data_IF_749713100471
#
_entry.id   IF_749713100471
#
_cell.length_a   1.000
_cell.length_b   1.000
_cell.length_c   1.000
_cell.angle_alpha   90.00
_cell.angle_beta   90.00
_cell.angle_gamma   90.00
#
_symmetry.space_group_name_H-M   'P 1'
#
loop_
_entity.id
_entity.type
_entity.pdbx_description
1 polymer ?
#
# COMPACT_ATOMS: atom_id res chain seq x y z
N UNK A 1 39.85 -53.54 31.85
CA UNK A 1 39.32 -52.14 31.99
C UNK A 1 39.93 -51.51 30.51
N UNK A 2 38.74 -51.80 29.60
CA UNK A 2 38.58 -51.44 28.36
C UNK A 2 38.02 -50.01 27.90
N UNK A 3 38.68 -49.03 28.06
CA UNK A 3 38.54 -47.39 27.59
C UNK A 3 38.04 -47.13 26.82
N UNK A 4 36.44 -47.26 26.88
CA UNK A 4 35.93 -46.77 25.09
C UNK A 4 35.76 -45.70 24.95
N UNK A 5 36.31 -44.51 24.28
CA UNK A 5 36.59 -43.37 23.59
C UNK A 5 35.40 -43.32 22.99
N UNK A 6 34.69 -41.91 23.75
CA UNK A 6 33.20 -41.71 22.81
C UNK A 6 34.20 -40.83 21.56
N UNK A 7 33.92 -40.99 20.73
CA UNK A 7 34.27 -39.64 19.65
C UNK A 7 32.73 -39.04 19.11
N UNK A 8 32.86 -37.70 19.53
CA UNK A 8 31.84 -36.62 19.63
C UNK A 8 32.15 -36.54 18.05
N UNK A 9 31.44 -37.35 17.45
CA UNK A 9 31.36 -35.75 15.68
C UNK A 9 30.23 -34.88 16.03
N UNK A 10 30.90 -33.34 16.53
CA UNK A 10 30.29 -32.36 15.98
C UNK A 10 29.91 -32.10 14.65
N UNK A 11 28.73 -32.55 13.88
CA UNK A 11 28.77 -32.23 12.45
C UNK A 11 28.41 -30.72 12.63
N UNK A 12 29.54 -29.58 12.08
CA UNK A 12 28.66 -28.21 11.61
C UNK A 12 27.57 -28.72 10.32
N UNK A 13 27.13 -28.43 10.28
CA UNK A 13 26.13 -28.63 9.18
C UNK A 13 26.34 -26.86 9.11
N UNK A 14 27.75 -26.35 8.15
CA UNK A 14 27.73 -25.47 7.14
C UNK A 14 26.15 -25.48 6.30
N UNK A 15 25.07 -25.05 6.23
CA UNK A 15 24.07 -24.83 5.36
C UNK A 15 24.52 -23.66 4.57
N UNK A 16 25.20 -24.06 3.57
CA UNK A 16 25.49 -23.16 2.70
C UNK A 16 24.23 -22.82 2.08
N UNK A 17 23.16 -21.69 2.67
CA UNK A 17 22.37 -21.59 2.05
C UNK A 17 22.55 -21.05 0.89
N UNK A 18 22.40 -21.34 -0.42
CA UNK A 18 22.40 -20.61 -1.65
C UNK A 18 21.55 -19.91 -1.45
N UNK A 19 21.95 -18.23 -1.02
CA UNK A 19 21.60 -17.31 -2.12
C UNK A 19 21.43 -17.68 -3.43
N UNK A 20 19.64 -17.99 -3.59
CA UNK A 20 19.29 -18.05 -5.09
C UNK A 20 19.47 -16.34 -5.27
N UNK A 21 19.83 -16.01 -5.82
CA UNK A 21 20.22 -14.42 -6.29
C UNK A 21 18.24 -14.04 -7.04
N UNK A 22 17.63 -13.50 -5.85
CA UNK A 22 16.81 -12.48 -6.86
C UNK A 22 16.74 -12.08 -8.54
N UNK A 23 15.89 -13.33 -9.64
CA UNK A 23 16.45 -12.39 -10.68
C UNK A 23 15.08 -11.01 -10.75
N UNK A 24 15.75 -9.85 -11.08
CA UNK A 24 15.69 -8.37 -11.34
C UNK A 24 16.36 -7.40 -11.12
N UNK A 25 16.12 -6.37 -10.79
CA UNK A 25 16.56 -5.06 -11.17
C UNK A 25 16.81 -4.73 -9.37
N UNK A 26 16.41 -5.17 -8.27
CA UNK A 26 16.48 -5.20 -7.38
C UNK A 26 17.59 -5.72 -6.60
N UNK A 27 18.28 -5.22 -5.89
CA UNK A 27 19.39 -6.20 -5.73
C UNK A 27 20.06 -5.99 -3.78
N UNK A 28 19.50 -5.10 -3.29
CA UNK A 28 19.82 -5.63 -1.71
C UNK A 28 17.93 -5.60 -1.37
N UNK A 29 17.95 -6.61 -0.97
CA UNK A 29 16.70 -7.53 -0.17
C UNK A 29 16.95 -7.64 1.20
N UNK A 30 16.17 -7.21 1.85
CA UNK A 30 16.09 -7.36 3.47
C UNK A 30 14.81 -7.59 3.88
N UNK A 31 14.47 -8.48 5.34
CA UNK A 31 13.45 -8.76 5.92
C UNK A 31 12.97 -7.71 6.69
N UNK A 32 12.25 -7.10 6.48
CA UNK A 32 11.54 -5.94 7.45
C UNK A 32 10.73 -6.96 9.01
N UNK A 33 10.83 -7.86 8.47
CA UNK A 33 9.59 -8.85 9.93
C UNK A 33 8.86 -9.66 8.81
N UNK A 34 8.68 -10.98 9.60
CA UNK A 34 8.00 -12.12 9.44
C UNK A 34 6.76 -12.53 10.52
N UNK A 35 6.15 -13.52 9.93
CA UNK A 35 4.99 -13.75 10.97
C UNK A 35 5.54 -14.82 11.83
N UNK A 36 5.10 -14.74 12.94
CA UNK A 36 4.90 -15.94 13.63
C UNK A 36 4.22 -16.69 13.88
N UNK A 37 4.25 -18.15 13.08
CA UNK A 37 3.32 -19.08 12.56
C UNK A 37 2.64 -19.40 13.81
N UNK A 38 3.11 -19.25 15.25
CA UNK A 38 2.64 -19.40 16.48
C UNK A 38 1.77 -19.12 17.20
N UNK A 39 1.64 -17.28 16.14
CA UNK A 39 0.71 -16.19 16.67
C UNK A 39 -0.70 -16.68 16.38
N UNK A 40 -1.02 -15.81 16.92
CA UNK A 40 -2.48 -15.26 16.22
C UNK A 40 -3.29 -15.03 15.22
N UNK A 41 -2.09 -14.66 14.54
CA UNK A 41 -2.17 -14.08 13.25
C UNK A 41 -2.12 -15.07 12.32
N UNK A 42 -2.66 -14.49 11.17
CA UNK A 42 -2.68 -15.72 9.93
C UNK A 42 -1.50 -15.19 8.68
N UNK A 43 -1.20 -13.76 8.50
CA UNK A 43 -1.15 -13.16 7.70
C UNK A 43 -0.16 -11.64 7.94
N UNK A 44 0.98 -11.04 7.75
CA UNK A 44 1.28 -9.58 7.52
C UNK A 44 1.39 -9.60 5.82
N UNK A 45 0.45 -8.26 5.82
CA UNK A 45 -0.09 -7.22 4.02
C UNK A 45 0.22 -6.37 4.17
N UNK A 46 -0.14 -5.75 3.25
CA UNK A 46 0.33 -4.51 2.64
C UNK A 46 1.02 -3.52 3.02
N UNK A 47 2.81 -3.60 3.29
CA UNK A 47 3.26 -2.48 3.94
C UNK A 47 3.27 -1.33 3.24
N UNK A 48 3.63 0.12 3.92
CA UNK A 48 3.93 0.74 3.51
C UNK A 48 5.20 1.71 3.93
N UNK A 49 5.66 2.49 3.09
CA UNK A 49 7.30 2.90 4.05
C UNK A 49 6.77 4.61 4.00
N UNK A 50 7.75 4.86 4.87
CA UNK A 50 7.79 6.55 4.71
C UNK A 50 9.30 7.14 5.09
N UNK A 51 10.16 8.29 4.67
CA UNK A 51 11.09 8.52 5.08
C UNK A 51 10.83 9.99 6.22
N UNK A 52 11.70 9.35 7.21
CA UNK A 52 11.48 10.29 8.55
C UNK A 52 13.34 10.93 8.10
N UNK A 53 14.13 10.42 7.92
CA UNK A 53 15.15 11.30 7.54
C UNK A 53 15.93 10.17 6.39
N UNK A 54 17.21 10.84 6.00
CA UNK A 54 17.69 9.84 4.89
C UNK A 54 18.41 8.44 5.45
N UNK A 55 18.57 8.30 6.79
CA UNK A 55 18.81 7.06 7.37
C UNK A 55 18.12 6.41 8.37
N UNK A 56 16.53 6.96 8.53
CA UNK A 56 15.46 6.54 9.35
C UNK A 56 14.35 6.70 8.14
N UNK A 57 13.65 5.01 8.57
CA UNK A 57 12.58 4.59 7.72
C UNK A 57 11.55 4.08 8.56
N UNK A 58 10.70 4.00 7.76
CA UNK A 58 9.44 3.87 9.28
C UNK A 58 8.35 3.05 8.21
N UNK A 59 8.04 2.05 8.68
CA UNK A 59 7.21 0.67 7.75
C UNK A 59 6.39 0.13 8.65
N UNK A 60 5.02 0.78 8.20
CA UNK A 60 4.00 0.34 8.60
C UNK A 60 2.93 -0.88 7.65
N UNK A 61 2.18 -2.25 8.68
CA UNK A 61 1.68 -3.12 7.87
C UNK A 61 0.61 -4.09 8.76
N UNK A 62 0.02 -4.70 8.17
CA UNK A 62 -1.34 -5.26 9.12
C UNK A 62 -0.59 -6.58 9.43
N UNK A 63 -1.74 -7.03 10.78
CA UNK A 63 -1.23 -8.57 10.74
C UNK A 63 -2.51 -8.83 11.08
N UNK A 64 -3.00 -10.23 9.91
CA UNK A 64 -4.44 -10.72 10.14
C UNK A 64 -4.82 -11.36 11.22
N UNK A 65 -5.92 -11.06 12.02
CA UNK A 65 -6.40 -12.10 12.82
C UNK A 65 -7.04 -13.54 12.31
N UNK A 66 -6.18 -14.17 12.64
CA UNK A 66 -6.99 -15.41 12.42
C UNK A 66 -8.65 -15.44 12.04
N UNK A 67 -9.53 -15.88 11.11
CA UNK A 67 -10.68 -15.57 10.54
C UNK A 67 -11.48 -14.84 10.61
N UNK A 68 -10.50 -13.49 10.31
CA UNK A 68 -10.98 -12.13 9.96
C UNK A 68 -10.46 -11.91 8.61
N UNK A 69 -11.13 -11.66 7.53
CA UNK A 69 -10.27 -11.61 6.30
C UNK A 69 -10.47 -9.74 6.63
N UNK A 70 -8.69 -9.72 5.70
CA UNK A 70 -8.23 -8.41 5.60
C UNK A 70 -8.21 -7.37 6.88
N UNK A 71 -8.61 -7.68 7.92
CA UNK A 71 -8.64 -7.08 9.36
C UNK A 71 -7.99 -7.61 10.28
N UNK A 72 -6.98 -6.76 11.05
CA UNK A 72 -6.54 -7.20 12.37
C UNK A 72 -5.75 -5.84 13.21
N UNK A 73 -4.66 -6.09 13.42
CA UNK A 73 -3.78 -5.31 14.13
C UNK A 73 -2.89 -3.83 13.19
N UNK A 74 -2.19 -2.60 13.34
CA UNK A 74 -1.45 -2.20 12.75
C UNK A 74 -0.28 -2.16 13.35
N UNK A 75 1.43 -2.57 13.05
CA UNK A 75 2.15 -2.50 13.96
C UNK A 75 3.08 -1.31 12.42
N UNK A 76 3.98 -1.24 13.35
CA UNK A 76 5.35 -0.44 12.89
C UNK A 76 6.74 -1.04 12.89
N UNK A 77 7.84 -1.06 12.25
CA UNK A 77 9.11 -1.16 12.29
C UNK A 77 9.72 0.02 11.68
N UNK A 78 10.75 0.32 12.18
CA UNK A 78 11.58 1.55 12.18
C UNK A 78 13.19 0.63 11.60
N UNK A 79 13.54 1.37 10.64
CA UNK A 79 15.55 1.36 10.69
C UNK A 79 15.76 2.83 10.90
N UNK A 80 17.15 2.43 11.19
CA UNK A 80 17.86 3.81 11.67
C UNK A 80 19.30 3.77 10.53
N UNK A 81 19.35 3.19 9.40
CA UNK A 81 20.64 2.83 8.84
C UNK A 81 20.13 2.98 7.44
N UNK A 82 19.42 3.56 6.91
CA UNK A 82 18.70 3.55 5.62
C UNK A 82 18.35 1.80 5.06
N UNK A 83 17.92 1.09 6.24
CA UNK A 83 16.79 0.47 5.47
C UNK A 83 17.46 -1.31 5.81
N UNK A 84 19.05 -1.32 6.05
CA UNK A 84 19.68 -2.26 6.61
C UNK A 84 19.65 -3.60 7.30
N UNK A 85 18.72 -2.62 8.87
CA UNK A 85 18.35 -3.95 9.69
C UNK A 85 17.17 -2.64 10.03
N UNK A 86 16.13 -3.31 10.62
CA UNK A 86 14.95 -3.05 10.91
C UNK A 86 15.25 -3.85 12.64
N UNK A 87 14.42 -2.51 13.38
CA UNK A 87 13.58 -2.80 14.79
C UNK A 87 12.63 -3.75 14.70
N UNK A 88 12.78 -4.54 16.26
CA UNK A 88 11.05 -5.47 15.96
C UNK A 88 9.82 -4.53 16.31
N UNK A 89 8.89 -5.13 15.64
CA UNK A 89 7.52 -4.26 15.30
C UNK A 89 7.18 -3.52 16.54
N UNK A 90 6.09 -2.62 16.58
CA UNK A 90 5.88 -1.80 17.62
C UNK A 90 4.42 -1.74 17.24
N UNK A 91 3.59 -1.92 18.79
CA UNK A 91 1.75 -1.57 18.57
C UNK A 91 1.71 -0.34 18.15
N UNK A 92 0.74 0.09 16.47
CA UNK A 92 0.17 1.39 16.87
C UNK A 92 -1.36 0.97 16.94
N UNK A 93 -1.77 0.41 16.40
CA UNK A 93 -3.36 -0.14 16.47
C UNK A 93 -3.64 -1.29 17.21
N UNK A 94 -4.36 -1.56 18.25
CA UNK A 94 -4.42 -3.06 18.84
C UNK A 94 -6.13 -3.08 19.31
N UNK A 95 -6.20 -4.16 18.46
CA UNK A 95 -7.34 -4.37 18.31
C UNK A 95 -8.01 -4.85 20.22
N UNK A 96 -6.99 -5.35 20.84
CA UNK A 96 -7.20 -5.70 21.87
C UNK A 96 -8.01 -4.57 22.91
N UNK A 97 -7.58 -3.34 22.84
CA UNK A 97 -7.65 -1.82 23.12
C UNK A 97 -9.09 -1.23 22.90
N UNK A 98 -10.29 -1.13 23.54
CA UNK A 98 -11.05 -1.04 23.34
C UNK A 98 -11.36 0.69 22.91
N UNK A 99 -12.06 0.61 21.81
CA UNK A 99 -12.87 2.60 22.26
C UNK A 99 -14.28 2.39 22.64
N UNK A 100 -14.63 2.62 24.17
CA UNK A 100 -15.41 2.64 24.78
C UNK A 100 -15.89 1.23 25.02
N UNK A 101 -17.26 1.18 24.50
CA UNK A 101 -17.77 -0.46 24.16
C UNK A 101 -17.34 -1.25 23.21
N UNK A 102 -17.11 -0.85 22.35
CA UNK A 102 -16.56 -1.34 20.90
C UNK A 102 -15.16 -1.77 20.81
N UNK A 103 -14.96 -3.08 20.22
CA UNK A 103 -13.51 -3.84 19.97
C UNK A 103 -13.29 -3.12 18.39
N UNK A 104 -12.22 -3.27 17.83
CA UNK A 104 -12.24 -2.75 15.91
C UNK A 104 -10.89 -3.68 15.83
N UNK A 105 -11.20 -4.20 14.57
CA UNK A 105 -9.93 -4.83 13.77
C UNK A 105 -9.43 -3.42 13.26
N UNK A 106 -8.27 -3.49 12.32
CA UNK A 106 -7.89 -2.53 11.47
C UNK A 106 -7.30 -2.85 10.47
N UNK A 107 -6.90 -2.22 9.32
CA UNK A 107 -6.95 -2.43 8.29
C UNK A 107 -6.47 -1.48 7.11
N UNK A 108 -5.13 -2.22 6.72
CA UNK A 108 -4.52 -0.74 5.04
C UNK A 108 -3.31 0.37 5.90
N UNK A 109 -2.29 0.21 5.77
CA UNK A 109 -1.54 1.13 5.98
C UNK A 109 -1.25 2.13 5.28
N UNK A 110 -1.46 3.42 5.48
CA UNK A 110 -1.03 4.73 4.34
C UNK A 110 -0.44 6.01 5.10
N UNK A 111 1.15 5.73 5.27
CA UNK A 111 2.03 6.39 5.62
C UNK A 111 2.18 7.81 5.11
N UNK A 112 1.96 9.22 5.67
CA UNK A 112 2.13 10.51 4.70
C UNK A 112 2.96 11.81 5.99
N UNK A 113 4.19 11.90 4.87
CA UNK A 113 4.55 13.22 5.79
C UNK A 113 4.90 13.99 5.37
N UNK A 114 3.57 15.08 5.32
CA UNK A 114 3.32 16.20 4.91
C UNK A 114 4.90 17.14 4.81
N UNK A 115 4.85 17.61 3.97
CA UNK A 115 6.36 18.66 3.53
C UNK A 115 5.86 19.68 4.72
N UNK A 116 7.58 20.17 5.34
CA UNK A 116 8.02 21.19 5.84
C UNK A 116 7.29 20.79 7.61
N UNK A 117 6.68 19.88 7.80
CA UNK A 117 6.25 19.06 9.14
C UNK A 117 6.98 17.81 9.72
N UNK A 118 7.76 18.10 11.00
CA UNK A 118 8.36 16.56 11.86
C UNK A 118 7.45 15.53 12.11
N UNK A 119 6.40 15.62 11.72
CA UNK A 119 5.83 14.57 11.99
C UNK A 119 5.56 13.54 10.81
N UNK A 120 5.23 11.82 10.92
CA UNK A 120 4.49 11.13 9.75
C UNK A 120 3.57 10.74 10.54
N UNK A 121 2.17 11.02 9.61
CA UNK A 121 0.59 10.42 10.02
C UNK A 121 0.62 8.86 9.36
N UNK A 122 0.11 8.32 10.36
CA UNK A 122 -0.61 7.10 9.57
C UNK A 122 -1.82 6.99 9.10
N UNK A 123 -2.62 6.95 8.11
CA UNK A 123 -4.24 6.40 8.19
C UNK A 123 -4.12 5.31 7.56
N UNK A 124 -5.27 4.76 8.84
CA UNK A 124 -5.75 3.50 8.98
C UNK A 124 -7.12 3.28 8.40
N UNK A 125 -7.71 2.04 8.45
CA UNK A 125 -9.25 2.08 8.82
C UNK A 125 -9.37 0.88 10.03
N UNK A 126 -10.96 1.34 10.28
CA UNK A 126 -11.37 0.38 11.44
C UNK A 126 -12.29 -0.17 11.04
N UNK A 127 -13.11 -1.29 11.65
CA UNK A 127 -14.54 -1.73 11.68
C UNK A 127 -14.50 -2.98 12.98
N UNK A 128 -15.80 -2.85 13.24
CA UNK A 128 -15.75 -3.19 14.67
C UNK A 128 -15.44 -4.62 14.55
N UNK A 129 -14.80 -5.27 15.55
CA UNK A 129 -14.77 -6.45 15.58
C UNK A 129 -15.69 -7.94 15.21
N UNK A 130 -16.99 -7.58 15.41
CA UNK A 130 -17.90 -8.51 14.98
C UNK A 130 -18.43 -8.60 13.64
N UNK A 131 -17.67 -7.93 12.74
CA UNK A 131 -17.90 -7.59 11.28
C UNK A 131 -16.80 -8.69 10.66
N UNK A 132 -17.48 -9.30 9.86
CA UNK A 132 -16.41 -11.05 9.31
C UNK A 132 -14.65 -10.24 8.87
N UNK A 133 -15.31 -8.92 8.11
CA UNK A 133 -14.13 -8.51 7.12
C UNK A 133 -14.26 -7.02 7.40
N UNK A 134 -13.82 -5.76 6.95
CA UNK A 134 -13.06 -4.62 6.63
C UNK A 134 -13.89 -3.56 5.44
N UNK A 135 -14.92 -4.33 4.55
CA UNK A 135 -15.78 -3.68 4.13
C UNK A 135 -16.15 -2.47 4.76
N UNK A 136 -16.59 -2.64 5.75
CA UNK A 136 -17.37 -1.46 6.15
C UNK A 136 -16.63 -0.86 7.19
N UNK A 137 -15.70 0.11 7.00
CA UNK A 137 -14.49 0.70 7.68
C UNK A 137 -14.86 1.80 7.58
N UNK A 138 -14.21 2.51 8.73
CA UNK A 138 -14.24 4.43 8.43
C UNK A 138 -12.55 4.52 9.09
N UNK A 139 -12.23 5.48 8.63
CA UNK A 139 -11.35 5.94 8.54
C UNK A 139 -10.88 6.62 9.62
N UNK A 140 -9.23 6.17 10.47
CA UNK A 140 -8.68 6.46 11.47
C UNK A 140 -7.05 7.12 11.20
N UNK A 141 -6.27 8.06 12.46
CA UNK A 141 -5.34 8.58 11.81
C UNK A 141 -4.65 8.14 13.24
N UNK A 142 -3.04 7.84 13.23
CA UNK A 142 -1.98 7.96 14.66
C UNK A 142 -1.07 9.06 14.03
N UNK A 143 -0.69 9.54 14.73
CA UNK A 143 1.15 9.84 14.10
C UNK A 143 1.98 9.69 15.07
N UNK A 144 2.88 9.59 14.46
CA UNK A 144 4.70 9.98 15.17
C UNK A 144 5.35 11.38 15.11
N UNK A 145 6.09 11.67 15.82
CA UNK A 145 6.69 13.02 16.36
C UNK A 145 8.52 12.30 16.11
N UNK A 146 8.46 10.89 16.52
CA UNK A 146 9.99 10.32 17.02
C UNK A 146 10.60 9.47 15.74
N UNK A 147 9.99 9.48 14.54
CA UNK A 147 10.08 8.52 13.47
C UNK A 147 9.61 7.19 13.74
N UNK A 148 8.62 6.96 13.95
CA UNK A 148 8.42 5.67 14.18
C UNK A 148 8.05 5.05 15.52
N UNK A 149 8.88 5.22 16.67
CA UNK A 149 9.06 4.79 17.98
C UNK A 149 7.90 4.84 19.05
N UNK A 150 7.23 5.80 18.57
CA UNK A 150 5.81 6.05 19.63
C UNK A 150 5.07 6.61 18.72
N UNK A 151 3.89 6.08 19.23
CA UNK A 151 2.28 6.92 17.83
C UNK A 151 1.39 7.35 18.80
N UNK A 152 0.76 8.21 18.72
CA UNK A 152 -0.60 9.20 19.21
C UNK A 152 -1.33 9.02 18.30
N UNK A 153 -2.60 8.34 19.00
CA UNK A 153 -4.07 7.59 17.91
C UNK A 153 -4.73 8.73 17.89
N UNK A 154 -5.44 9.10 16.72
CA UNK A 154 -6.00 11.05 16.66
C UNK A 154 -7.48 10.08 16.15
N UNK A 155 -8.88 10.59 16.72
CA UNK A 155 -9.82 10.58 16.23
C UNK A 155 -9.86 11.75 14.86
N UNK A 156 -10.32 11.16 13.59
CA UNK A 156 -10.57 12.59 12.89
C UNK A 156 -11.84 12.97 12.59
N UNK A 157 -12.15 13.88 11.90
CA UNK A 157 -13.95 14.47 11.84
C UNK A 157 -13.85 13.62 10.01
N UNK A 158 -14.36 12.99 9.69
CA UNK A 158 -15.14 12.96 8.46
C UNK A 158 -16.46 13.45 7.84
N UNK A 159 -16.62 14.26 6.83
CA UNK A 159 -17.81 14.71 6.33
C UNK A 159 -18.24 13.77 5.11
N UNK A 160 -17.33 12.20 4.93
CA UNK A 160 -18.15 11.52 4.22
C UNK A 160 -18.84 10.17 5.08
N UNK A 161 -20.24 10.13 4.51
CA UNK A 161 -20.34 9.13 5.53
C UNK A 161 -20.96 7.61 4.55
N UNK A 162 -20.01 7.15 4.87
CA UNK A 162 -20.38 5.86 3.64
C UNK A 162 -18.83 4.66 4.29
N UNK A 163 -18.62 3.71 3.92
CA UNK A 163 -17.71 2.96 4.23
C UNK A 163 -16.35 3.12 3.31
N UNK A 164 -15.20 3.05 3.44
CA UNK A 164 -14.15 3.50 2.63
C UNK A 164 -13.18 2.15 2.88
N UNK A 165 -12.27 2.48 1.31
CA UNK A 165 -11.00 1.45 1.91
C UNK A 165 -10.10 2.24 1.29
N UNK A 166 -8.70 2.65 2.29
CA UNK A 166 -7.58 3.39 1.54
C UNK A 166 -6.43 2.44 0.89
N UNK A 167 -5.54 2.40 0.43
CA UNK A 167 -4.21 1.36 0.32
C UNK A 167 -2.97 2.32 -0.58
N UNK A 168 -3.49 2.99 -1.26
CA UNK A 168 -2.60 4.10 -1.78
C UNK A 168 -1.91 5.43 -1.01
N UNK A 169 -0.59 5.66 -1.11
CA UNK A 169 -0.15 6.83 -0.51
C UNK A 169 -1.01 8.38 -0.96
N UNK A 170 -0.94 9.42 -0.18
CA UNK A 170 -1.65 10.53 -0.77
C UNK A 170 -0.61 11.26 -1.71
N UNK A 171 -1.37 12.42 -2.41
CA UNK A 171 -0.85 12.92 -3.08
C UNK A 171 -1.16 15.05 -2.86
N UNK A 172 0.09 15.49 -2.41
CA UNK A 172 -0.46 16.80 -1.94
C UNK A 172 -0.12 17.61 -3.22
N UNK A 173 -1.21 18.94 -3.09
CA UNK A 173 -1.66 20.09 -4.29
C UNK A 173 -1.30 21.30 -3.76
N UNK A 174 -1.02 22.20 -4.32
CA UNK A 174 -1.44 23.82 -3.69
C UNK A 174 -2.61 24.29 -4.31
N UNK A 175 -3.59 24.59 -3.49
CA UNK A 175 -4.41 25.87 -4.22
C UNK A 175 -4.72 26.84 -3.56
N UNK A 176 -4.65 28.25 -4.46
CA UNK A 176 -4.61 29.66 -3.74
C UNK A 176 -3.40 29.38 -2.38
N UNK A 177 -2.33 28.79 -2.38
CA UNK A 177 -1.25 29.31 -2.25
C UNK A 177 -1.54 27.74 -0.37
N UNK A 178 -2.45 27.67 -0.52
CA UNK A 178 -2.80 26.33 1.29
C UNK A 178 -2.93 24.93 0.13
N UNK A 179 -1.86 24.06 1.08
CA UNK A 179 -2.00 22.69 0.66
C UNK A 179 -3.55 21.71 1.17
N UNK A 180 -3.72 21.21 -0.05
CA UNK A 180 -4.62 20.08 -0.15
C UNK A 180 -3.91 18.60 -0.11
N UNK A 181 -4.33 17.84 0.73
CA UNK A 181 -4.13 16.56 0.85
C UNK A 181 -4.71 14.98 0.21
N UNK A 182 -4.74 15.04 -0.69
CA UNK A 182 -5.50 13.80 -1.95
C UNK A 182 -5.47 12.71 -1.17
N UNK A 183 -6.19 11.89 -0.43
CA UNK A 183 -6.54 10.42 -0.31
C UNK A 183 -7.33 9.71 -0.99
N UNK A 184 -6.71 9.07 -1.67
CA UNK A 184 -7.63 7.84 -2.91
C UNK A 184 -8.12 6.81 -1.81
N UNK A 185 -10.11 6.88 -2.20
CA UNK A 185 -10.22 5.88 -1.24
C UNK A 185 -11.49 5.40 -2.32
N UNK A 186 -11.65 4.19 -2.02
CA UNK A 186 -12.83 3.49 -2.77
C UNK A 186 -14.39 2.53 -1.69
N UNK A 187 -14.93 1.80 -2.28
CA UNK A 187 -15.92 0.98 -1.42
C UNK A 187 -15.97 0.04 -2.28
N UNK A 188 -17.02 -1.14 -2.14
CA UNK A 188 -17.51 -2.13 -2.16
C UNK A 188 -18.62 -2.80 -1.15
N UNK A 189 -19.56 -2.07 -1.50
CA UNK A 189 -20.31 -2.34 -0.37
C UNK A 189 -21.07 -3.47 -1.39
N UNK A 190 -20.95 -3.46 -2.85
CA UNK A 190 -21.81 -4.45 -3.72
C UNK A 190 -21.21 -5.83 -3.26
N UNK A 191 -20.33 -6.64 -2.35
CA UNK A 191 -19.95 -7.56 -2.28
C UNK A 191 -21.07 -7.94 -0.69
N UNK A 192 -21.68 -6.97 -0.30
CA UNK A 192 -22.86 -7.16 0.76
C UNK A 192 -24.38 -6.72 0.77
N UNK A 193 -24.37 -6.11 -0.06
CA UNK A 193 -25.85 -5.42 -0.45
C UNK A 193 -26.03 -5.28 -1.80
N UNK A 194 -26.85 -6.66 -2.55
CA UNK A 194 -26.79 -6.41 -3.62
C UNK A 194 -27.47 -5.01 -4.16
N UNK A 195 -27.90 -3.93 -3.62
CA UNK A 195 -28.22 -2.55 -3.99
C UNK A 195 -27.01 -1.89 -3.85
N UNK A 196 -26.05 -2.19 -3.22
CA UNK A 196 -24.59 -1.09 -3.12
C UNK A 196 -23.96 -1.05 -4.48
N UNK A 197 -22.57 -0.66 -4.11
CA UNK A 197 -22.02 -0.17 -5.28
C UNK A 197 -20.29 -0.08 -4.86
N UNK A 198 -19.43 -0.68 -6.26
CA UNK A 198 -17.99 -0.75 -6.45
C UNK A 198 -17.67 0.80 -7.13
N UNK A 199 -16.81 1.94 -6.23
CA UNK A 199 -16.71 3.35 -6.62
C UNK A 199 -15.04 3.49 -5.92
N UNK A 200 -14.19 4.05 -6.80
CA UNK A 200 -13.29 5.11 -6.50
C UNK A 200 -13.70 6.31 -6.47
N UNK A 201 -13.12 7.15 -5.69
CA UNK A 201 -12.97 8.46 -5.11
C UNK A 201 -11.87 9.02 -4.87
N UNK A 202 -11.81 10.47 -3.88
CA UNK A 202 -10.65 10.93 -3.03
C UNK A 202 -11.45 11.64 -1.74
N UNK A 203 -10.79 11.49 -1.07
CA UNK A 203 -10.86 12.21 -0.12
C UNK A 203 -9.89 13.83 -0.10
N UNK A 204 -10.39 14.84 0.70
CA UNK A 204 -9.45 15.61 0.70
C UNK A 204 -9.50 16.36 2.07
N UNK A 205 -8.49 16.93 2.83
CA UNK A 205 -8.24 17.60 3.49
C UNK A 205 -6.98 18.96 3.76
N UNK A 206 -6.87 20.08 4.04
CA UNK A 206 -6.16 20.79 4.47
C UNK A 206 -5.84 20.40 5.82
N UNK A 207 -6.26 19.91 6.60
CA UNK A 207 -5.58 19.89 8.32
C UNK A 207 -5.02 18.22 8.23
N UNK A 208 -5.38 17.79 7.83
CA UNK A 208 -4.89 15.99 7.89
C UNK A 208 -5.93 15.19 8.94
N UNK A 209 -6.62 16.22 9.56
CA UNK A 209 -7.76 16.13 10.75
C UNK A 209 -9.04 15.80 10.41
N UNK A 210 -9.45 17.05 9.74
CA UNK A 210 -10.61 16.99 8.81
C UNK A 210 -10.85 16.71 7.65
N UNK A 211 -11.56 15.66 7.00
CA UNK A 211 -11.49 14.78 5.80
C UNK A 211 -12.94 14.96 5.12
N UNK A 212 -13.03 15.26 3.98
CA UNK A 212 -14.74 15.05 2.99
C UNK A 212 -14.37 14.90 1.50
N UNK A 213 -15.66 14.84 1.57
CA UNK A 213 -15.31 13.67 0.31
C UNK A 213 -14.88 15.22 -1.07
N UNK A 214 -13.97 14.67 -1.55
CA UNK A 214 -14.01 15.88 -3.21
C UNK A 214 -14.31 15.54 -3.97
N UNK A 215 -14.22 14.32 -4.62
CA UNK A 215 -15.34 13.48 -5.74
C UNK A 215 -15.21 12.06 -6.48
N UNK A 216 -16.11 11.47 -6.95
CA UNK A 216 -16.18 9.94 -7.80
C UNK A 216 -15.48 10.33 -8.84
N UNK A 217 -14.59 9.10 -8.91
CA UNK A 217 -13.55 8.54 -10.17
C UNK A 217 -14.92 7.74 -11.13
N UNK A 218 -15.17 8.45 -12.09
CA UNK A 218 -16.41 7.82 -13.18
C UNK A 218 -15.86 6.59 -13.76
N UNK A 219 -16.30 5.44 -14.01
CA UNK A 219 -16.41 5.05 -15.17
C UNK A 219 -17.39 4.78 -16.23
N UNK A 220 -17.39 4.19 -17.40
CA UNK A 220 -18.27 4.28 -18.65
C UNK A 220 -19.23 3.57 -18.39
N UNK A 221 -20.81 3.76 -18.10
CA UNK A 221 -21.70 3.43 -18.00
C UNK A 221 -21.75 2.33 -18.35
N UNK A 222 -21.53 1.79 -19.79
CA UNK A 222 -21.84 1.12 -20.82
C UNK A 222 -20.95 0.17 -20.75
N UNK A 223 -19.83 0.12 -20.08
CA UNK A 223 -18.91 -1.47 -19.88
C UNK A 223 -18.09 -0.77 -18.09
N UNK A 224 -19.52 -1.47 -17.14
CA UNK A 224 -18.60 -1.02 -16.02
C UNK A 224 -17.22 -1.35 -15.47
N UNK A 225 -16.60 -1.54 -14.84
CA UNK A 225 -15.57 -1.67 -14.33
C UNK A 225 -15.01 -1.23 -12.67
N UNK A 226 -14.53 -2.30 -12.12
CA UNK A 226 -14.81 -1.78 -10.60
C UNK A 226 -13.51 -1.25 -10.35
N UNK A 227 -13.37 0.12 -9.87
CA UNK A 227 -12.30 0.90 -10.05
C UNK A 227 -12.11 0.97 -8.63
N UNK A 228 -10.37 0.71 -8.14
CA UNK A 228 -10.23 0.85 -6.85
C UNK A 228 -8.94 0.48 -6.38
N UNK A 229 -8.38 0.65 -5.30
CA UNK A 229 -6.92 0.92 -5.04
C UNK A 229 -6.15 2.02 -5.87
N UNK A 230 -6.49 3.15 -6.68
CA UNK A 230 -6.18 4.07 -7.09
C UNK A 230 -4.85 4.60 -6.32
N UNK A 231 -3.56 5.38 -7.08
CA UNK A 231 -2.92 5.77 -6.44
C UNK A 231 -2.71 6.66 -7.28
N UNK A 232 -2.44 8.59 -7.03
CA UNK A 232 -2.50 9.65 -7.45
C UNK A 232 -0.69 10.04 -7.67
N UNK A 233 -0.62 10.62 -8.73
CA UNK A 233 0.83 11.09 -9.09
C UNK A 233 0.75 12.60 -9.85
N UNK A 234 1.40 13.31 -10.37
CA UNK A 234 1.45 14.51 -11.05
C UNK A 234 1.05 13.52 -13.04
N UNK A 235 0.22 14.15 -13.34
CA UNK A 235 0.03 13.29 -14.86
C UNK A 235 1.21 13.17 -15.90
N UNK A 236 1.06 12.38 -16.50
CA UNK A 236 1.83 12.08 -17.43
C UNK A 236 2.22 12.94 -19.11
N UNK A 237 0.84 13.79 -19.10
CA UNK A 237 0.95 14.14 -20.37
C UNK A 237 0.27 15.46 -20.18
N UNK A 238 0.23 16.45 -19.04
CA UNK A 238 0.81 17.85 -19.31
C UNK A 238 0.43 18.30 -17.43
N UNK A 239 0.22 19.87 -17.39
CA UNK A 239 0.05 20.15 -16.08
C UNK A 239 -1.00 19.83 -15.44
N UNK A 240 -1.22 18.77 -14.34
CA UNK A 240 -2.65 18.14 -13.74
C UNK A 240 -1.95 16.84 -13.05
N UNK A 241 -2.89 16.38 -12.75
CA UNK A 241 -3.07 14.57 -11.98
C UNK A 241 -3.14 13.82 -12.56
N UNK A 242 -2.75 12.36 -12.84
CA UNK A 242 -3.29 11.39 -12.46
C UNK A 242 -3.60 10.48 -11.60
N UNK A 243 -5.03 9.92 -12.00
CA UNK A 243 -5.22 8.67 -10.79
C UNK A 243 -4.94 7.54 -11.75
N UNK A 244 -4.14 6.56 -11.42
CA UNK A 244 -4.07 4.82 -11.76
C UNK A 244 -4.57 3.76 -10.93
N UNK A 245 -5.70 3.22 -11.79
CA UNK A 245 -6.10 2.21 -10.65
C UNK A 245 -6.23 0.87 -10.89
N UNK A 246 -6.12 0.07 -10.12
CA UNK A 246 -6.45 -1.39 -9.80
C UNK A 246 -7.84 -1.41 -10.33
N UNK A 247 -8.16 -3.09 -11.05
CA UNK A 247 -8.99 -3.10 -12.20
C UNK A 247 -9.62 -4.62 -11.68
N UNK A 248 -11.02 -4.46 -11.60
CA UNK A 248 -11.58 -6.16 -11.63
C UNK A 248 -13.15 -6.14 -12.12
N UNK A 249 -13.28 -6.68 -12.43
CA UNK A 249 -15.29 -7.04 -13.45
C UNK A 249 -15.85 -7.00 -12.16
N UNK A 250 -17.17 -6.28 -12.48
CA UNK A 250 -18.01 -6.27 -11.74
C UNK A 250 -18.61 -7.14 -10.79
N UNK A 251 -18.57 -8.35 -11.23
CA UNK A 251 -19.82 -9.38 -11.23
C UNK A 251 -19.03 -10.43 -9.61
N UNK A 252 -17.45 -11.10 -10.30
CA UNK A 252 -16.70 -11.82 -9.58
C UNK A 252 -15.36 -11.08 -9.17
N UNK A 253 -15.48 -9.87 -9.60
CA UNK A 253 -13.74 -9.57 -8.91
C UNK A 253 -12.61 -10.20 -9.69
N UNK A 254 -12.44 -10.64 -11.08
CA UNK A 254 -11.46 -10.91 -11.74
C UNK A 254 -10.90 -10.16 -12.47
N UNK A 255 -9.71 -10.33 -12.82
CA UNK A 255 -8.86 -9.38 -14.12
C UNK A 255 -9.60 -9.36 -15.47
N UNK A 256 -9.59 -8.33 -15.59
CA UNK A 256 -10.39 -7.89 -16.67
C UNK A 256 -9.80 -8.37 -18.27
N UNK A 257 -9.93 -8.31 -19.31
CA UNK A 257 -9.79 -9.01 -20.74
C UNK A 257 -9.58 -8.26 -21.47
N UNK A 258 -8.49 -7.40 -21.80
CA UNK A 258 -6.91 -7.20 -21.54
C UNK A 258 -7.11 -7.29 -20.34
N UNK A 259 -6.04 -7.44 -19.12
CA UNK A 259 -5.84 -7.42 -17.87
C UNK A 259 -4.92 -5.87 -17.25
N UNK A 260 -5.70 -4.96 -18.02
CA UNK A 260 -4.81 -3.49 -17.81
C UNK A 260 -5.64 -2.47 -16.60
N UNK A 261 -4.26 -1.72 -16.00
CA UNK A 261 -5.02 -0.87 -15.13
C UNK A 261 -5.88 0.56 -16.03
N UNK A 262 -6.42 0.98 -14.83
CA UNK A 262 -7.47 2.40 -15.40
C UNK A 262 -6.91 3.91 -14.89
N UNK A 263 -7.08 4.71 -15.43
CA UNK A 263 -6.55 5.79 -15.05
C UNK A 263 -7.71 7.05 -15.74
N UNK A 264 -7.97 8.27 -14.30
CA UNK A 264 -8.43 9.18 -14.64
C UNK A 264 -7.67 10.46 -14.41
N UNK A 265 -7.95 11.19 -14.67
CA UNK A 265 -6.88 12.51 -14.86
C UNK A 265 -8.11 13.61 -14.39
N UNK A 266 -7.60 14.84 -14.07
CA UNK A 266 -7.38 15.99 -13.47
C UNK A 266 -6.41 16.86 -13.56
N UNK A 267 -7.20 17.74 -14.05
CA UNK A 267 -6.49 19.20 -14.34
C UNK A 267 -6.78 20.62 -13.96
N UNK A 268 -7.60 20.13 -12.47
CA UNK A 268 -7.94 21.35 -11.68
C UNK A 268 -7.25 21.25 -10.33
N UNK A 269 -6.24 20.16 -10.21
CA UNK A 269 -5.93 20.07 -8.80
C UNK A 269 -6.67 19.15 -7.86
N UNK A 270 -7.08 18.27 -9.10
CA UNK A 270 -8.07 16.78 -7.96
C UNK A 270 -9.24 17.66 -7.30
N UNK A 271 -9.85 18.72 -7.88
CA UNK A 271 -11.37 19.10 -7.44
C UNK A 271 -12.08 17.97 -8.50
N UNK A 272 -12.32 17.51 -9.99
CA UNK A 272 -12.82 16.88 -10.65
C UNK A 272 -11.77 15.88 -11.36
N UNK A 273 -12.63 14.69 -11.88
CA UNK A 273 -11.94 13.24 -12.20
C UNK A 273 -13.03 13.67 -13.61
N UNK A 274 -11.44 13.18 -14.92
CA UNK A 274 -12.77 12.86 -16.21
C UNK A 274 -12.90 11.37 -15.85
N UNK A 275 -14.05 10.61 -16.83
CA UNK A 275 -14.43 9.63 -16.70
C UNK A 275 -13.35 8.49 -16.88
N UNK A 276 -12.92 7.72 -16.42
CA UNK A 276 -11.40 6.74 -16.04
C UNK A 276 -11.90 6.02 -17.68
N UNK A 277 -10.38 5.57 -18.06
CA UNK A 277 -10.06 4.95 -19.27
C UNK A 277 -9.31 3.81 -19.20
N UNK A 278 -9.01 2.59 -20.01
CA UNK A 278 -7.90 2.13 -20.12
C UNK A 278 -6.35 2.57 -20.36
N UNK A 279 -5.71 1.51 -19.50
CA UNK A 279 -4.23 2.33 -20.07
C UNK A 279 -3.58 0.90 -20.31
N UNK A 280 -3.62 0.76 -22.14
CA UNK A 280 -3.26 -0.50 -22.72
C UNK A 280 -2.01 -0.86 -22.13
N UNK A 281 -1.08 0.14 -21.87
CA UNK A 281 0.70 -0.26 -21.70
C UNK A 281 1.00 -0.84 -20.15
N UNK A 282 -0.18 -0.68 -19.33
CA UNK A 282 0.06 -0.72 -17.76
C UNK A 282 -0.65 -2.11 -17.89
N UNK A 283 -0.11 -3.44 -17.54
CA UNK A 283 -0.86 -4.29 -17.28
C UNK A 283 -1.57 -4.34 -15.58
N UNK A 284 -2.64 -4.93 -14.73
CA UNK A 284 -3.27 -5.33 -14.11
C UNK A 284 -3.83 -6.55 -13.63
N UNK A 285 -3.55 -7.81 -12.74
CA UNK A 285 -4.01 -8.83 -12.46
C UNK A 285 -5.01 -8.70 -11.43
N UNK A 286 -5.73 -7.84 -10.77
CA UNK A 286 -6.45 -7.88 -9.76
C UNK A 286 -5.40 -7.57 -8.67
N UNK A 287 -4.30 -7.00 -8.61
CA UNK A 287 -3.67 -6.88 -7.32
C UNK A 287 -3.45 -4.89 -7.61
N UNK A 288 -3.10 -4.97 -6.81
CA UNK A 288 -2.45 -3.40 -5.86
C UNK A 288 -0.72 -3.25 -7.30
N UNK A 289 -0.91 -2.28 -7.70
CA UNK A 289 0.19 -1.34 -8.31
C UNK A 289 0.48 -0.10 -7.66
N UNK A 290 1.75 0.18 -7.97
CA UNK A 290 2.16 1.04 -7.46
C UNK A 290 2.20 2.32 -9.14
N UNK A 291 1.92 3.69 -8.61
CA UNK A 291 2.43 4.54 -9.49
C UNK A 291 2.34 5.74 -9.43
N UNK A 292 4.02 6.22 -9.40
CA UNK A 292 4.31 7.35 -9.02
C UNK A 292 5.41 7.87 -10.07
N UNK A 293 5.84 9.69 -10.13
CA UNK A 293 6.84 10.02 -10.44
C UNK A 293 8.07 10.21 -9.40
N UNK A 294 9.95 10.38 -10.03
CA UNK A 294 10.57 10.95 -9.51
C UNK A 294 10.87 12.45 -9.46
N UNK A 295 11.74 12.46 -8.66
CA UNK A 295 12.17 13.88 -8.67
C UNK A 295 12.89 14.68 -9.95
N UNK A 296 13.23 13.53 -11.48
CA UNK A 296 13.39 14.06 -12.47
C UNK A 296 12.57 13.77 -13.26
N UNK A 297 11.16 14.05 -13.25
CA UNK A 297 9.64 13.76 -13.68
C UNK A 297 9.71 12.49 -14.38
N UNK A 298 10.30 11.08 -14.13
CA UNK A 298 10.09 10.06 -14.50
C UNK A 298 8.94 9.37 -13.69
N UNK A 299 8.08 8.77 -14.69
CA UNK A 299 6.92 7.90 -13.88
C UNK A 299 7.62 6.46 -14.25
N UNK A 300 7.15 5.88 -13.16
CA UNK A 300 7.54 4.48 -12.89
C UNK A 300 6.01 3.80 -12.58
N UNK A 301 5.91 2.18 -13.11
CA UNK A 301 4.59 1.60 -12.66
C UNK A 301 5.05 0.27 -12.66
N UNK A 302 5.04 -0.18 -10.72
CA UNK A 302 5.79 -1.05 -10.61
C UNK A 302 3.92 -2.17 -10.36
N UNK A 303 4.17 -3.61 -10.39
CA UNK A 303 2.82 -4.15 -10.68
C UNK A 303 3.03 -6.04 -10.82
N UNK A 304 2.18 -6.99 -10.06
CA UNK A 304 2.52 -8.34 -10.24
C UNK A 304 2.48 -8.38 -11.62
N UNK A 305 2.99 -9.79 -11.95
CA UNK A 305 3.60 -10.16 -13.18
C UNK A 305 2.20 -11.12 -14.02
N UNK A 306 0.85 -11.65 -13.08
CA UNK A 306 -0.10 -12.35 -13.33
C UNK A 306 -0.70 -12.29 -11.95
N UNK A 307 -1.84 -13.13 -12.39
CA UNK A 307 -2.95 -13.37 -11.30
C UNK A 307 -2.83 -13.54 -10.00
N UNK A 308 -1.74 -14.92 -9.88
CA UNK A 308 -0.52 -15.69 -9.15
C UNK A 308 -0.39 -14.42 -8.23
N UNK A 309 0.89 -13.70 -9.02
CA UNK A 309 1.70 -12.68 -8.36
C UNK A 309 3.37 -13.38 -8.00
N UNK A 310 3.39 -13.83 -8.94
CA UNK A 310 5.06 -15.08 -8.39
C UNK A 310 6.02 -14.10 -8.97
N UNK A 311 5.41 -13.03 -9.46
CA UNK A 311 7.03 -11.71 -9.76
C UNK A 311 6.27 -10.19 -9.62
N UNK A 312 7.29 -9.19 -9.14
CA UNK A 312 7.32 -8.10 -9.18
C UNK A 312 7.72 -7.61 -10.95
N UNK A 313 7.07 -6.37 -11.43
CA UNK A 313 7.21 -5.66 -12.70
C UNK A 313 7.47 -4.31 -12.93
N UNK A 314 8.04 -3.80 -13.79
CA UNK A 314 7.91 -2.56 -13.40
C UNK A 314 8.39 -2.38 -15.17
N UNK A 315 7.47 -0.47 -15.25
CA UNK A 315 7.78 -0.21 -16.67
C UNK A 315 8.15 1.73 -16.28
N UNK A 316 8.81 2.15 -16.76
CA UNK A 316 9.49 3.81 -16.54
C UNK A 316 8.56 4.35 -17.92
N UNK A 317 8.22 5.59 -17.74
CA UNK A 317 8.20 6.53 -19.29
C UNK A 317 8.67 8.01 -18.44
N UNK A 318 9.44 8.82 -19.19
CA UNK A 318 9.44 10.17 -19.52
C UNK A 318 7.93 11.12 -19.85
N UNK A 319 8.07 12.29 -19.22
CA UNK A 319 6.76 13.06 -19.72
C UNK A 319 6.78 13.00 -21.27
N UNK A 320 5.67 12.50 -21.65
CA UNK A 320 5.49 12.66 -23.45
C UNK A 320 5.80 11.56 -23.92
N UNK A 321 7.05 10.51 -23.86
CA UNK A 321 7.35 9.67 -23.70
C UNK A 321 6.50 8.59 -23.91
N UNK A 322 6.92 6.82 -24.62
CA UNK A 322 6.68 5.85 -24.51
C UNK A 322 6.43 5.33 -23.43
N UNK A 323 6.04 4.20 -22.79
CA UNK A 323 6.30 3.15 -21.52
C UNK A 323 7.15 2.57 -21.98
N UNK A 324 8.19 2.17 -21.54
CA UNK A 324 9.19 1.05 -21.66
C UNK A 324 8.53 -0.15 -21.62
N UNK A 325 9.15 -0.92 -22.34
CA UNK A 325 9.08 -2.50 -21.71
C UNK A 325 9.52 -2.49 -20.25
N UNK A 326 8.77 -3.75 -20.45
CA UNK A 326 8.69 -4.20 -19.16
C UNK A 326 9.80 -5.11 -18.47
N UNK A 327 10.44 -4.72 -17.65
CA UNK A 327 11.43 -5.11 -16.31
C UNK A 327 10.71 -5.65 -15.35
N UNK A 328 11.79 -6.81 -15.04
CA UNK A 328 11.56 -7.43 -13.79
C UNK A 328 11.68 -6.68 -12.56
N UNK A 329 11.47 -6.41 -11.77
CA UNK A 329 11.73 -5.52 -10.67
C UNK A 329 12.11 -6.60 -9.60
N UNK A 330 11.35 -7.85 -8.93
CA UNK A 330 12.03 -8.98 -8.24
C UNK A 330 10.79 -10.26 -8.65
N UNK A 331 11.89 -11.09 -8.69
CA UNK A 331 11.35 -12.79 -8.18
C UNK A 331 11.95 -13.51 -8.29
N UNK A 332 11.50 -14.51 -6.70
CA UNK A 332 12.34 -15.50 -6.23
C UNK A 332 11.07 -16.99 -6.04
N UNK A 333 10.43 -17.28 -6.83
CA UNK A 333 9.23 -18.72 -6.48
C UNK A 333 8.04 -18.01 -5.07
N UNK A 334 8.18 -17.08 -5.06
CA UNK A 334 7.04 -16.41 -3.63
C UNK A 334 6.62 -15.23 -4.59
N UNK A 335 5.32 -15.43 -3.94
CA UNK A 335 4.07 -14.39 -4.48
C UNK A 335 4.34 -13.03 -3.82
N UNK A 336 4.30 -12.09 -4.54
CA UNK A 336 4.83 -10.64 -4.49
C UNK A 336 3.71 -9.52 -4.68
N UNK A 337 3.13 -8.54 -2.94
CA UNK A 337 1.99 -7.92 -3.71
C UNK A 337 2.17 -6.71 -2.75
N UNK A 338 1.62 -6.19 -3.21
CA UNK A 338 1.47 -4.23 -2.75
C UNK A 338 2.58 -3.77 -2.49
N UNK A 339 3.00 -3.32 -3.91
CA UNK A 339 4.23 -2.87 -3.70
C UNK A 339 4.15 -1.11 -3.15
N UNK A 340 4.81 -0.58 -2.12
CA UNK A 340 5.07 0.60 -1.86
C UNK A 340 6.76 0.91 -2.03
N UNK A 341 6.82 2.19 -2.96
CA UNK A 341 8.04 3.23 -3.07
C UNK A 341 8.19 4.31 -2.55
N UNK A 342 9.50 4.36 -2.18
CA UNK A 342 9.13 6.35 -1.59
C UNK A 342 10.81 6.77 -2.38
N UNK A 343 11.06 7.85 -2.67
CA UNK A 343 12.60 8.05 -3.73
C UNK A 343 13.20 8.20 -2.50
N UNK A 344 14.77 7.75 -2.63
CA UNK A 344 15.66 8.04 -1.83
C UNK A 344 16.70 9.05 -2.17
N UNK A 345 16.85 9.16 -3.89
CA UNK A 345 17.90 10.02 -4.33
C UNK A 345 17.16 10.00 -5.81
N UNK A 346 17.20 11.12 -6.65
CA UNK A 346 16.62 11.40 -7.82
C UNK A 346 16.71 10.06 -8.59
N UNK A 347 15.32 9.33 -9.23
CA UNK A 347 15.67 8.66 -10.58
C UNK A 347 16.14 7.27 -9.32
N UNK A 348 16.05 7.00 -7.94
CA UNK A 348 16.63 5.66 -7.09
C UNK A 348 15.46 5.52 -5.89
N UNK A 349 14.74 4.37 -5.97
CA UNK A 349 13.34 3.67 -5.03
C UNK A 349 14.11 2.99 -4.46
N UNK A 350 13.67 2.86 -2.42
CA UNK A 350 13.18 2.16 -2.04
C UNK A 350 12.00 1.85 -2.02
N UNK A 351 12.12 0.17 -1.99
CA UNK A 351 10.80 -0.51 -1.99
C UNK A 351 10.25 -1.39 -0.87
N UNK A 352 9.21 -1.37 -0.50
CA UNK A 352 8.62 -2.57 0.57
C UNK A 352 7.37 -3.28 -0.19
N UNK A 353 7.23 -4.26 -0.09
CA UNK A 353 5.96 -5.29 -0.68
C UNK A 353 5.85 -6.45 0.62
N UNK A 354 4.74 -7.08 0.45
CA UNK A 354 4.71 -8.23 1.23
C UNK A 354 5.30 -9.51 0.14
N UNK A 355 5.52 -10.58 1.11
CA UNK A 355 5.86 -11.67 0.33
C UNK A 355 5.26 -13.00 0.67
N UNK A 356 4.95 -14.38 0.19
CA UNK A 356 4.96 -15.42 0.27
C UNK A 356 5.35 -16.56 -0.12
N UNK A 357 5.32 -17.55 0.28
CA UNK A 357 5.77 -18.64 -0.28
C UNK A 357 4.51 -19.52 -0.91
N UNK A 358 3.50 -19.26 -0.06
CA UNK A 358 2.04 -20.16 -0.27
C UNK A 358 1.16 -18.78 -0.64
#
# INVERSE_FOLDING_TARGET
>A
MTAKRFATIITFCLTATRILFADGDVTDVVQVDQLDPASIYERIWEPHLAKWSDKQLVCCYGLQLRGKPDMGDIVCSVSKDGGKTWLPRTMVFDHRLRNGTVQYAYNNAVLFRPPGQDIIWLFCMRAPLQYRDSENAELVAAYTADGGLSWTQVEVANAYQGPLIIVAGMQTVVRDGVPHYLLPAHRNTLRRDRHGDRRQFVLESTSLLHWKMAEYVDYPTETPVFLHEGKIAPSDDGDGLKIVMRTADMERERPLDPPVAWSSVSNDLGRTWSVAKPEPALPNFRSKAFFGVDSNGTHIYVYSDNANREGLWYKTRQAGDAWSEAKCFYHENNLNSYPTLVEDQSGKWIAVWDSSNE
#
